data_IF_469024102939
#
_entry.id   IF_469024102939
#
_cell.length_a   1.000
_cell.length_b   1.000
_cell.length_c   1.000
_cell.angle_alpha   90.00
_cell.angle_beta   90.00
_cell.angle_gamma   90.00
#
_symmetry.space_group_name_H-M   'P 1'
#
loop_
_entity.id
_entity.type
_entity.pdbx_description
1 polymer ?
#
# COMPACT_ATOMS: atom_id res chain seq x y z
N UNK A 1 5.56 28.94 72.11
CA UNK A 1 6.08 27.69 71.15
C UNK A 1 4.77 27.61 69.57
N UNK A 2 4.92 28.08 68.76
CA UNK A 2 4.04 27.73 67.82
C UNK A 2 4.62 27.23 66.54
N UNK A 3 3.72 25.94 66.69
CA UNK A 3 3.89 24.66 65.58
C UNK A 3 3.88 24.96 64.32
N UNK A 4 4.21 25.56 63.15
CA UNK A 4 4.14 25.55 62.13
C UNK A 4 3.87 24.21 61.04
N UNK A 5 2.51 23.96 60.97
CA UNK A 5 2.44 22.67 60.36
C UNK A 5 2.75 22.60 58.80
N UNK A 6 3.03 22.28 57.53
CA UNK A 6 3.68 22.41 56.62
C UNK A 6 2.30 21.37 55.57
N UNK A 7 2.05 21.35 55.09
CA UNK A 7 1.10 20.67 54.22
C UNK A 7 1.89 19.99 52.65
N UNK A 8 1.94 18.76 53.20
CA UNK A 8 2.56 17.83 51.72
C UNK A 8 1.46 18.12 50.65
N UNK A 9 1.92 18.63 49.63
CA UNK A 9 1.72 18.68 48.20
C UNK A 9 2.09 17.13 47.19
N UNK A 10 1.00 16.26 47.38
CA UNK A 10 1.22 15.18 46.56
C UNK A 10 0.77 15.55 45.24
N UNK A 11 2.11 15.87 44.26
CA UNK A 11 2.32 15.57 43.15
C UNK A 11 1.67 14.41 42.02
N UNK A 12 0.72 14.50 41.55
CA UNK A 12 -0.21 13.47 40.33
C UNK A 12 0.53 13.52 39.18
N UNK A 13 1.41 12.42 39.03
CA UNK A 13 1.83 12.45 37.83
C UNK A 13 1.22 11.51 36.87
N UNK A 14 0.54 12.47 35.94
CA UNK A 14 -0.36 11.91 34.70
C UNK A 14 0.52 11.28 33.98
N UNK A 15 1.04 10.15 34.03
CA UNK A 15 1.64 9.23 32.83
C UNK A 15 0.71 8.79 31.77
N UNK A 16 1.29 10.52 30.78
CA UNK A 16 0.83 10.34 29.09
C UNK A 16 1.06 8.90 28.51
N UNK A 17 -0.14 8.44 27.85
CA UNK A 17 -0.34 7.57 27.55
C UNK A 17 -0.18 7.76 25.93
N UNK A 18 1.27 7.85 25.15
CA UNK A 18 1.51 7.94 23.65
C UNK A 18 0.74 7.15 23.31
N UNK A 19 0.00 7.37 22.32
CA UNK A 19 -0.92 6.49 21.56
C UNK A 19 -0.27 6.23 20.41
N UNK A 20 0.26 5.55 19.97
CA UNK A 20 0.95 4.97 18.48
C UNK A 20 0.24 5.29 17.29
N UNK A 21 0.83 6.85 16.90
CA UNK A 21 0.37 7.38 15.65
C UNK A 21 1.16 6.30 14.34
N UNK A 22 0.00 5.47 14.17
CA UNK A 22 -0.06 4.76 13.29
C UNK A 22 0.24 5.92 11.60
N UNK A 23 0.88 5.57 10.37
CA UNK A 23 1.33 6.45 9.50
C UNK A 23 -0.22 6.93 8.90
N UNK A 24 -0.39 7.96 8.92
CA UNK A 24 -1.05 8.92 8.26
C UNK A 24 -1.19 8.80 6.73
N UNK A 25 -2.43 8.17 6.24
CA UNK A 25 -2.43 8.28 4.76
C UNK A 25 -2.35 9.32 4.15
N UNK A 26 -1.42 9.64 3.35
CA UNK A 26 -1.24 11.23 2.91
C UNK A 26 -2.06 11.65 1.94
N UNK A 27 -3.25 11.13 2.01
CA UNK A 27 -4.34 12.17 0.59
C UNK A 27 -3.87 13.32 0.87
N UNK A 28 -3.79 14.08 -0.19
CA UNK A 28 -3.62 15.52 -0.18
C UNK A 28 -4.87 16.32 -0.03
N UNK A 29 -5.09 17.16 0.92
CA UNK A 29 -5.84 18.13 1.49
C UNK A 29 -6.96 18.27 0.66
N UNK A 30 -7.74 17.95 -0.19
CA UNK A 30 -9.37 17.32 -0.45
C UNK A 30 -10.19 17.53 0.99
N UNK A 31 -11.21 18.71 0.83
CA UNK A 31 -11.92 19.04 2.41
C UNK A 31 -12.73 18.09 2.19
N UNK A 32 -13.39 16.97 1.31
CA UNK A 32 -14.52 16.28 1.14
C UNK A 32 -14.05 15.06 0.89
N UNK A 33 -12.62 14.08 0.60
CA UNK A 33 -12.40 13.07 0.27
C UNK A 33 -12.98 11.86 1.42
N UNK A 34 -13.85 11.02 1.25
CA UNK A 34 -14.09 9.79 2.34
C UNK A 34 -13.22 8.65 1.93
N UNK A 35 -12.38 8.27 3.57
CA UNK A 35 -12.01 6.87 2.79
C UNK A 35 -12.52 5.66 2.46
N UNK A 36 -12.13 4.85 1.47
CA UNK A 36 -12.00 3.49 1.10
C UNK A 36 -11.00 2.06 1.63
N UNK A 37 -11.84 1.45 2.26
CA UNK A 37 -10.89 0.02 2.84
C UNK A 37 -10.25 -0.36 1.64
N UNK A 38 -8.94 -0.75 1.57
CA UNK A 38 -8.33 -1.43 0.77
C UNK A 38 -7.98 -2.80 1.76
N UNK A 39 -8.13 -3.96 0.77
CA UNK A 39 -8.05 -5.20 1.60
C UNK A 39 -7.08 -5.93 0.33
N UNK A 40 -5.98 -5.81 0.81
CA UNK A 40 -4.55 -6.67 -0.38
C UNK A 40 -4.95 -8.10 -0.47
N UNK A 41 -4.44 -8.55 -1.55
CA UNK A 41 -4.59 -9.79 -2.57
C UNK A 41 -3.20 -10.11 -2.54
N UNK A 42 -2.23 -10.05 -1.70
CA UNK A 42 -1.39 -10.36 -1.79
C UNK A 42 -1.10 -12.01 -1.42
N UNK A 43 -0.14 -12.60 -1.53
CA UNK A 43 0.00 -13.66 -0.99
C UNK A 43 1.58 -13.32 -0.55
N UNK A 44 1.62 -14.12 0.96
CA UNK A 44 3.00 -13.64 1.54
C UNK A 44 4.34 -14.44 0.83
N UNK A 45 4.34 -14.59 -0.46
CA UNK A 45 5.83 -14.99 -0.89
C UNK A 45 6.67 -13.83 -1.63
N UNK A 46 7.88 -13.71 -0.76
CA UNK A 46 8.19 -12.76 -0.82
C UNK A 46 8.96 -12.60 -2.48
N UNK A 47 8.79 -14.31 -3.22
CA UNK A 47 8.83 -14.18 -4.77
C UNK A 47 7.88 -13.77 -5.76
N UNK A 48 6.88 -13.79 -5.14
CA UNK A 48 5.99 -12.56 -6.10
C UNK A 48 6.34 -11.18 -6.59
N UNK A 49 6.63 -10.50 -5.37
CA UNK A 49 6.67 -9.19 -5.81
C UNK A 49 7.43 -8.91 -6.26
N UNK A 50 8.54 -9.95 -6.54
CA UNK A 50 9.71 -9.04 -7.50
C UNK A 50 9.71 -9.74 -8.95
N UNK A 51 8.32 -10.78 -9.64
CA UNK A 51 8.76 -11.39 -10.59
C UNK A 51 7.15 -11.39 -11.42
N UNK A 52 6.20 -10.16 -11.16
CA UNK A 52 4.88 -10.30 -11.94
C UNK A 52 4.44 -10.39 -13.30
N UNK A 53 5.67 -10.51 -14.31
CA UNK A 53 5.28 -10.85 -15.38
C UNK A 53 4.85 -9.38 -16.15
N UNK A 54 4.75 -8.27 -15.09
CA UNK A 54 4.27 -6.90 -15.69
C UNK A 54 5.62 -5.84 -16.08
N UNK A 55 6.24 -6.34 -17.21
CA UNK A 55 7.42 -5.55 -17.34
C UNK A 55 7.38 -3.89 -17.94
N UNK A 56 6.19 -3.39 -18.07
CA UNK A 56 5.89 -1.96 -17.97
C UNK A 56 5.13 -1.51 -16.85
N UNK A 57 5.34 -0.45 -16.56
CA UNK A 57 4.59 0.34 -15.30
C UNK A 57 3.43 0.93 -16.06
N UNK A 58 2.58 -0.17 -15.29
CA UNK A 58 0.76 0.29 -15.24
C UNK A 58 0.05 0.26 -14.38
N UNK A 59 -0.99 0.84 -14.30
CA UNK A 59 -2.23 0.54 -13.44
C UNK A 59 -3.29 -0.26 -13.75
N UNK A 60 -4.08 -1.02 -12.68
CA UNK A 60 -5.21 -2.03 -13.47
C UNK A 60 -6.47 -1.55 -12.36
N UNK A 61 -7.63 -1.33 -13.08
CA UNK A 61 -8.87 -0.96 -12.27
C UNK A 61 -10.06 -2.34 -13.37
N UNK A 62 -10.14 -3.57 -12.46
CA UNK A 62 -10.58 -4.33 -12.97
C UNK A 62 -11.69 -4.73 -11.74
N UNK A 63 -13.19 -4.61 -12.71
CA UNK A 63 -14.20 -4.47 -12.70
C UNK A 63 -15.41 -6.10 -13.14
N UNK A 64 -14.52 -6.72 -12.80
CA UNK A 64 -15.00 -8.15 -14.10
C UNK A 64 -14.00 -9.13 -13.94
N UNK A 65 -14.50 -10.96 -13.23
CA UNK A 65 -13.79 -11.70 -13.02
C UNK A 65 -12.92 -12.64 -14.10
N UNK A 66 -13.52 -12.32 -15.51
CA UNK A 66 -12.41 -12.59 -16.65
C UNK A 66 -10.75 -11.99 -16.62
N UNK A 67 -10.94 -10.29 -16.09
CA UNK A 67 -9.92 -9.47 -16.50
C UNK A 67 -9.14 -9.67 -15.20
N UNK A 68 -9.80 -10.21 -14.03
CA UNK A 68 -8.97 -11.02 -12.30
C UNK A 68 -8.38 -11.73 -12.83
N UNK A 69 -9.19 -12.50 -13.37
CA UNK A 69 -7.97 -13.70 -14.01
C UNK A 69 -7.29 -13.93 -14.96
N UNK A 70 -7.36 -13.00 -15.96
CA UNK A 70 -6.45 -12.91 -17.00
C UNK A 70 -5.13 -12.43 -15.87
N UNK A 71 -4.88 -11.53 -15.28
CA UNK A 71 -3.96 -10.77 -14.45
C UNK A 71 -3.31 -11.35 -13.60
N UNK A 72 -4.01 -12.57 -13.09
CA UNK A 72 -3.34 -13.30 -12.43
C UNK A 72 -2.68 -14.41 -12.48
N UNK A 73 -3.10 -15.03 -14.02
CA UNK A 73 -2.95 -15.94 -14.87
C UNK A 73 -1.22 -15.40 -15.05
N UNK A 74 -1.18 -14.18 -15.38
CA UNK A 74 0.13 -13.45 -16.05
C UNK A 74 0.82 -13.00 -14.70
N UNK A 75 0.82 -12.68 -13.76
CA UNK A 75 1.64 -12.62 -12.46
C UNK A 75 2.43 -13.54 -12.23
N UNK A 76 1.69 -14.93 -11.90
CA UNK A 76 2.11 -16.24 -11.83
C UNK A 76 2.50 -17.12 -13.23
N UNK A 77 2.20 -16.88 -14.56
CA UNK A 77 2.38 -17.18 -15.81
C UNK A 77 4.42 -18.16 -15.43
N UNK A 78 5.41 -17.77 -14.01
CA UNK A 78 5.99 -18.76 -14.01
C UNK A 78 6.61 -19.59 -13.07
N UNK A 79 5.19 -19.65 -12.43
CA UNK A 79 5.49 -20.44 -10.82
C UNK A 79 4.00 -21.80 -11.58
N UNK A 80 4.49 -22.72 -10.59
CA UNK A 80 3.91 -23.93 -10.66
C UNK A 80 3.92 -24.43 -9.40
N UNK A 81 2.66 -25.06 -8.76
CA UNK A 81 1.08 -24.73 -9.77
C UNK A 81 0.81 -23.08 -8.94
N UNK A 82 0.01 -22.98 -9.74
CA UNK A 82 -0.38 -21.22 -10.07
C UNK A 82 -1.08 -21.28 -8.46
N UNK A 83 -0.81 -19.98 -7.94
CA UNK A 83 -1.79 -20.07 -6.19
C UNK A 83 -3.79 -19.79 -6.86
N UNK A 84 -4.16 -20.68 -6.18
CA UNK A 84 -5.16 -20.17 -5.84
C UNK A 84 -5.95 -18.83 -5.95
N UNK A 85 -6.66 -18.27 -7.32
CA UNK A 85 -7.10 -16.76 -7.10
C UNK A 85 -8.29 -16.33 -5.98
N UNK A 86 -7.69 -15.53 -5.57
CA UNK A 86 -8.45 -14.83 -4.39
C UNK A 86 -10.30 -14.62 -5.30
N UNK A 87 -10.39 -14.60 -4.02
CA UNK A 87 -12.45 -14.43 -4.59
C UNK A 87 -12.65 -13.34 -4.40
N UNK A 88 -13.13 -12.91 -5.27
CA UNK A 88 -13.92 -11.31 -5.35
C UNK A 88 -15.29 -11.33 -6.09
N UNK A 89 -16.25 -10.78 -5.41
CA UNK A 89 -17.49 -10.56 -5.65
C UNK A 89 -17.66 -9.22 -6.39
N UNK A 90 -17.78 -8.99 -7.52
CA UNK A 90 -17.70 -7.76 -8.71
C UNK A 90 -18.61 -7.78 -8.97
N UNK A 91 -19.70 -8.17 -7.98
CA UNK A 91 -21.10 -7.44 -7.70
C UNK A 91 -21.07 -6.11 -7.27
N UNK A 92 -20.21 -6.22 -6.07
CA UNK A 92 -20.06 -5.30 -4.71
C UNK A 92 -18.83 -4.62 -4.92
N UNK A 93 -17.69 -5.39 -4.83
CA UNK A 93 -16.35 -4.79 -5.33
C UNK A 93 -15.53 -5.05 -6.69
N UNK A 94 -14.40 -4.36 -6.71
CA UNK A 94 -13.55 -4.00 -7.87
C UNK A 94 -11.81 -4.40 -7.21
N UNK A 95 -11.43 -4.82 -8.23
CA UNK A 95 -9.97 -5.02 -7.91
C UNK A 95 -8.76 -3.87 -8.71
N UNK A 96 -7.78 -3.39 -7.72
CA UNK A 96 -6.96 -2.23 -8.44
C UNK A 96 -5.62 -2.69 -7.82
N UNK A 97 -4.26 -2.39 -9.35
CA UNK A 97 -3.17 -2.97 -8.95
C UNK A 97 -2.19 -2.03 -9.49
N UNK A 98 -1.01 -2.13 -9.25
CA UNK A 98 -0.40 -0.96 -9.92
C UNK A 98 1.44 -2.36 -9.50
N UNK A 99 1.90 -1.47 -11.05
CA UNK A 99 2.72 -1.86 -11.19
C UNK A 99 4.32 -1.35 -11.18
N UNK A 100 4.92 -0.79 -11.14
CA UNK A 100 6.32 0.21 -11.54
C UNK A 100 7.10 -0.47 -12.76
N UNK A 101 6.86 -1.52 -13.16
CA UNK A 101 7.41 -2.61 -14.73
C UNK A 101 8.57 -2.91 -14.03
N UNK A 102 9.70 -3.07 -15.11
CA UNK A 102 11.05 -3.66 -14.94
C UNK A 102 11.99 -3.23 -14.31
N UNK A 103 12.69 -3.66 -12.89
CA UNK A 103 13.69 -2.40 -12.36
C UNK A 103 15.03 -3.49 -12.67
N UNK A 104 16.14 -2.50 -12.65
CA UNK A 104 17.49 -3.42 -12.60
C UNK A 104 17.97 -4.52 -11.72
N UNK A 105 17.88 -3.85 -10.43
CA UNK A 105 17.79 -4.83 -9.05
C UNK A 105 16.57 -5.11 -8.13
N UNK A 106 16.90 -5.41 -7.44
CA UNK A 106 16.00 -5.11 -5.96
C UNK A 106 15.96 -4.42 -5.25
N UNK A 107 15.19 -3.99 -4.17
CA UNK A 107 15.41 -3.09 -3.73
C UNK A 107 14.14 -1.86 -3.67
N UNK A 108 13.76 -2.74 -4.97
CA UNK A 108 12.18 -1.75 -5.71
C UNK A 108 11.42 -2.26 -5.51
N UNK A 109 10.27 -1.24 -4.65
CA UNK A 109 8.31 -1.92 -4.12
C UNK A 109 7.64 -1.00 -4.67
N UNK A 110 6.23 -1.29 -4.57
CA UNK A 110 5.39 -0.61 -4.71
C UNK A 110 3.88 -0.72 -4.02
N UNK A 111 3.32 0.10 -3.11
CA UNK A 111 2.46 -0.27 -2.29
C UNK A 111 0.91 0.45 -2.94
N UNK A 112 0.00 0.41 -2.89
CA UNK A 112 -1.12 0.86 -2.62
C UNK A 112 -1.81 1.40 -1.08
N UNK A 113 -1.35 2.38 -0.96
CA UNK A 113 -1.58 2.99 0.22
C UNK A 113 -2.91 3.40 1.13
N UNK A 114 -3.33 4.17 -0.05
CA UNK A 114 -4.80 4.28 0.52
C UNK A 114 -5.45 4.36 -1.06
N UNK A 115 -6.80 3.95 -0.34
CA UNK A 115 -7.93 5.00 -1.63
C UNK A 115 -9.36 5.93 -0.70
N UNK A 116 -9.28 6.66 -1.40
CA UNK A 116 -10.35 7.70 -1.43
C UNK A 116 -11.72 7.97 -1.89
N UNK A 117 -12.85 8.16 -2.03
CA UNK A 117 -13.52 9.13 -3.19
C UNK A 117 -14.03 10.50 -2.52
N UNK A 118 -13.52 11.17 -3.45
CA UNK A 118 -14.14 12.62 -4.11
C UNK A 118 -14.79 12.73 -4.56
N UNK A 119 -15.36 14.46 -5.19
CA UNK A 119 -16.35 14.66 -6.66
C UNK A 119 -15.60 14.92 -7.74
N UNK A 120 -14.17 14.30 -7.49
CA UNK A 120 -13.66 13.75 -9.28
C UNK A 120 -13.34 12.14 -9.50
N UNK A 121 -13.82 11.05 -8.48
CA UNK A 121 -14.14 9.73 -8.66
C UNK A 121 -13.42 9.46 -7.34
N UNK A 122 -13.03 8.06 -7.54
CA UNK A 122 -12.34 7.30 -7.10
C UNK A 122 -10.41 7.70 -6.83
N UNK A 123 -9.61 8.14 -5.73
CA UNK A 123 -8.42 8.20 -5.88
C UNK A 123 -7.73 6.56 -4.86
N UNK A 124 -6.54 6.35 -5.91
CA UNK A 124 -5.74 5.17 -5.35
C UNK A 124 -4.13 6.16 -5.22
N UNK A 125 -3.99 6.08 -3.84
CA UNK A 125 -2.87 6.44 -2.90
C UNK A 125 -1.57 5.26 -3.80
N UNK A 126 -0.87 5.60 -4.57
CA UNK A 126 0.51 4.93 -4.45
C UNK A 126 1.85 5.25 -3.62
N UNK A 127 2.67 4.27 -3.46
CA UNK A 127 3.75 4.65 -2.85
C UNK A 127 5.20 4.15 -3.79
N UNK A 128 5.52 4.19 -4.39
CA UNK A 128 6.98 3.63 -5.32
C UNK A 128 7.92 3.76 -4.51
N UNK A 129 9.40 2.94 -4.58
CA UNK A 129 9.91 3.10 -3.58
C UNK A 129 11.22 2.17 -4.48
N UNK A 130 12.40 3.33 -4.00
CA UNK A 130 13.66 2.68 -4.46
C UNK A 130 15.06 2.41 -3.81
N UNK A 131 15.81 1.81 -3.50
CA UNK A 131 16.87 2.09 -2.89
C UNK A 131 17.55 3.21 -3.33
N UNK A 132 18.17 3.56 -2.35
CA UNK A 132 19.35 4.41 -1.94
C UNK A 132 20.51 4.22 -2.70
N UNK A 133 21.48 5.25 -3.04
CA UNK A 133 22.88 4.98 -3.46
C UNK A 133 23.46 3.89 -2.86
N UNK A 134 23.46 3.85 -1.25
CA UNK A 134 24.46 3.07 -0.63
C UNK A 134 23.95 1.48 -0.03
N UNK A 135 22.43 0.97 -0.54
CA UNK A 135 21.91 0.20 -0.57
C UNK A 135 22.53 -1.07 -0.93
N UNK A 136 23.07 -1.99 -0.40
CA UNK A 136 23.21 -3.15 -1.17
C UNK A 136 22.36 -4.20 -1.17
N UNK A 137 21.72 -4.17 -2.32
CA UNK A 137 20.84 -4.42 -2.91
C UNK A 137 21.01 -6.22 -4.20
N UNK A 138 20.41 -7.24 -4.29
CA UNK A 138 20.48 -7.85 -5.08
C UNK A 138 20.77 -7.44 -6.44
N UNK A 139 21.69 -8.30 -7.46
CA UNK A 139 21.33 -8.05 -8.55
C UNK A 139 20.72 -8.72 -9.59
N UNK A 140 19.39 -8.47 -8.82
CA UNK A 140 18.38 -9.41 -9.65
C UNK A 140 17.55 -8.73 -10.74
N UNK A 141 17.00 -8.89 -11.88
CA UNK A 141 15.56 -8.17 -12.11
C UNK A 141 14.54 -8.53 -11.43
N UNK A 142 13.93 -7.39 -11.23
CA UNK A 142 12.52 -7.43 -10.85
C UNK A 142 11.40 -6.30 -11.24
N UNK A 143 10.24 -7.33 -10.84
CA UNK A 143 8.65 -6.72 -11.56
C UNK A 143 7.91 -6.04 -9.85
N UNK A 144 8.26 -5.30 -9.62
CA UNK A 144 7.28 -4.90 -8.35
C UNK A 144 5.36 -4.40 -8.90
N UNK A 145 4.67 -4.91 -8.28
CA UNK A 145 3.32 -4.93 -8.21
C UNK A 145 2.88 -4.66 -7.08
N UNK A 146 1.48 -4.10 -6.59
CA UNK A 146 0.68 -4.30 -5.62
C UNK A 146 -0.55 -4.31 -6.41
N UNK A 147 -1.14 -5.31 -5.15
CA UNK A 147 -3.03 -5.76 -5.57
C UNK A 147 -3.97 -5.46 -4.26
N UNK A 148 -4.94 -4.84 -4.43
CA UNK A 148 -5.98 -4.64 -3.65
C UNK A 148 -7.23 -5.03 -4.05
N UNK A 149 -8.10 -5.77 -3.38
CA UNK A 149 -9.05 -5.10 -3.84
C UNK A 149 -10.32 -4.18 -2.69
N UNK A 150 -11.79 -3.53 -3.10
CA UNK A 150 -11.83 -2.27 -1.94
C UNK A 150 -13.21 -2.36 -3.16
N UNK A 151 -14.33 -1.81 -2.34
CA UNK A 151 -15.75 -1.54 -2.57
C UNK A 151 -15.77 -0.64 -4.31
N UNK A 152 -17.19 -1.36 -4.64
CA UNK A 152 -17.50 -1.18 -6.23
C UNK A 152 -17.59 0.03 -6.22
N UNK A 153 -16.55 1.61 -6.70
CA UNK A 153 -17.47 2.63 -6.85
C UNK A 153 -17.73 3.01 -8.05
N UNK A 154 -18.62 4.26 -8.57
CA UNK A 154 -18.95 4.47 -10.05
C UNK A 154 -17.87 5.71 -9.82
N UNK A 155 -17.42 6.25 -11.35
CA UNK A 155 -17.35 7.34 -11.73
C UNK A 155 -15.92 6.87 -12.28
N UNK A 156 -14.79 7.58 -12.46
CA UNK A 156 -13.33 7.55 -12.58
C UNK A 156 -12.64 7.11 -11.11
N UNK A 157 -11.49 6.48 -12.21
CA UNK A 157 -10.35 5.93 -10.98
C UNK A 157 -8.99 6.51 -11.51
N UNK A 158 -8.36 7.97 -10.11
CA UNK A 158 -7.09 8.04 -10.40
C UNK A 158 -6.10 7.23 -9.77
N UNK A 159 -5.01 7.07 -9.93
CA UNK A 159 -3.33 6.62 -9.02
C UNK A 159 -2.60 7.68 -9.08
N UNK A 160 -2.32 8.70 -7.57
CA UNK A 160 -1.82 9.48 -7.21
C UNK A 160 -0.50 8.90 -6.88
N UNK A 161 0.69 8.83 -7.41
CA UNK A 161 1.67 7.94 -7.03
C UNK A 161 3.14 9.22 -6.27
N UNK A 162 3.34 8.89 -5.53
CA UNK A 162 4.71 9.38 -4.16
C UNK A 162 5.93 8.11 -4.50
N UNK A 163 6.98 9.16 -4.83
CA UNK A 163 8.45 8.23 -4.74
C UNK A 163 9.08 8.56 -3.62
N UNK A 164 9.46 7.67 -3.34
CA UNK A 164 10.45 7.39 -1.75
C UNK A 164 11.40 6.90 -2.10
N UNK A 165 12.74 7.35 -1.51
CA UNK A 165 13.99 6.24 -1.76
C UNK A 165 14.36 6.00 -0.21
N UNK A 166 14.40 5.15 -0.22
CA UNK A 166 14.65 4.42 1.53
C UNK A 166 16.90 4.52 1.23
N UNK A 167 17.57 4.91 2.23
CA UNK A 167 18.85 4.70 2.46
C UNK A 167 18.88 3.34 3.09
N UNK A 168 20.08 2.92 3.41
CA UNK A 168 20.59 1.58 3.79
C UNK A 168 21.66 1.60 4.50
N UNK A 169 21.82 3.87 5.04
CA UNK A 169 23.19 4.03 6.44
C UNK A 169 22.61 3.99 7.71
N UNK A 170 22.65 2.38 8.01
CA UNK A 170 22.45 2.46 9.79
C UNK A 170 23.86 3.36 10.27
#
# INVERSE_FOLDING_TARGET
MSLRTIPFAVALLCVACRTSDAPASSFSNAPHAVPIPLIRLRTDSIAFESFSGVGQAQNFVIKDAAAWSDLWQRIYATQTPVPPLPDVDFNTQMVVATAIGGKPTGGYDVLLTGAAQDSGGLVIAVRATSPGAHCVVTQAFTQPIDIARLAKTGGDVRFEQTQQVVDCDT
#
